data_IF_220357871802
#
_entry.id   IF_220357871802
#
_cell.length_a   1.000
_cell.length_b   1.000
_cell.length_c   1.000
_cell.angle_alpha   90.00
_cell.angle_beta   90.00
_cell.angle_gamma   90.00
#
_symmetry.space_group_name_H-M   'P 1'
#
loop_
_entity.id
_entity.type
_entity.pdbx_description
1 polymer ?
#
# COMPACT_ATOMS: atom_id res chain seq x y z
N UNK A 1 -6.28 22.96 -25.59
CA UNK A 1 -5.47 22.08 -26.66
C UNK A 1 -3.68 22.05 -26.41
N UNK A 2 -2.97 21.65 -25.70
CA UNK A 2 -1.65 21.87 -25.88
C UNK A 2 -0.77 20.75 -26.65
N UNK A 3 0.41 21.53 -27.41
CA UNK A 3 1.53 20.72 -28.31
C UNK A 3 2.67 21.03 -27.35
N UNK A 4 3.13 19.67 -26.90
CA UNK A 4 4.53 19.68 -26.45
C UNK A 4 5.45 20.19 -27.28
N UNK A 5 5.82 19.47 -28.29
CA UNK A 5 7.05 19.22 -29.30
C UNK A 5 7.19 21.14 -29.69
N UNK A 6 5.84 22.13 -29.82
CA UNK A 6 6.50 23.52 -30.18
C UNK A 6 6.18 24.11 -28.73
N UNK A 7 5.99 23.96 -27.63
CA UNK A 7 5.57 24.73 -26.46
C UNK A 7 4.13 25.41 -26.75
N UNK A 8 3.22 24.85 -27.03
CA UNK A 8 2.36 25.92 -27.38
C UNK A 8 1.33 25.48 -26.41
N UNK A 9 0.40 26.23 -25.09
CA UNK A 9 -0.22 26.15 -24.70
C UNK A 9 -0.29 25.85 -23.30
N UNK A 10 1.37 25.61 -23.56
CA UNK A 10 1.89 25.00 -21.61
C UNK A 10 1.81 26.27 -20.82
N UNK A 11 1.81 26.84 -21.05
CA UNK A 11 1.73 28.52 -20.00
C UNK A 11 0.31 28.69 -19.94
N UNK A 12 -0.93 28.50 -20.32
CA UNK A 12 -2.26 28.38 -20.02
C UNK A 12 -2.53 27.14 -19.65
N UNK A 13 -1.85 26.42 -19.74
CA UNK A 13 -1.95 24.78 -19.14
C UNK A 13 -1.71 24.83 -17.57
N UNK A 14 -0.27 25.82 -17.60
CA UNK A 14 0.06 25.85 -16.03
C UNK A 14 -0.55 26.83 -15.37
N UNK A 15 -1.16 27.98 -15.92
CA UNK A 15 -2.07 28.52 -15.07
C UNK A 15 -3.16 28.12 -14.63
N UNK A 16 -4.16 27.30 -15.85
CA UNK A 16 -5.27 26.40 -14.60
C UNK A 16 -4.42 25.09 -13.87
N UNK A 17 -3.47 24.81 -13.85
CA UNK A 17 -3.22 23.92 -12.53
C UNK A 17 -2.75 24.44 -11.43
N UNK A 18 -2.52 25.98 -11.45
CA UNK A 18 -1.98 26.95 -10.23
C UNK A 18 -3.55 27.63 -9.73
N UNK A 19 -4.60 28.06 -10.88
CA UNK A 19 -5.72 28.37 -10.16
C UNK A 19 -6.52 27.06 -9.36
N UNK A 20 -6.54 25.34 -10.32
CA UNK A 20 -6.84 25.04 -9.40
C UNK A 20 -6.28 24.16 -7.82
N UNK A 21 -4.86 24.79 -7.85
CA UNK A 21 -3.89 24.10 -6.61
C UNK A 21 -4.61 25.63 -5.44
N UNK A 22 -5.24 26.55 -6.06
CA UNK A 22 -5.19 27.28 -5.19
C UNK A 22 -6.75 27.13 -4.86
N UNK A 23 -7.68 27.14 -5.83
CA UNK A 23 -8.77 26.65 -4.98
C UNK A 23 -9.18 25.07 -4.06
N UNK A 24 -8.07 24.08 -4.40
CA UNK A 24 -8.39 22.97 -3.63
C UNK A 24 -7.80 23.60 -2.14
N UNK A 25 -6.58 24.20 -2.19
CA UNK A 25 -6.36 24.16 -0.86
C UNK A 25 -6.63 25.24 -0.15
N UNK A 26 -7.69 26.08 -0.60
CA UNK A 26 -8.71 27.46 0.08
C UNK A 26 -9.82 26.39 0.14
N UNK A 27 -10.33 25.61 0.11
CA UNK A 27 -11.74 24.55 0.14
C UNK A 27 -11.11 23.31 1.39
N UNK A 28 -9.89 23.42 1.70
CA UNK A 28 -8.86 22.23 2.43
C UNK A 28 -9.14 20.84 1.32
N UNK A 29 -9.76 21.02 0.50
CA UNK A 29 -9.84 19.57 -0.22
C UNK A 29 -8.24 18.85 -0.60
N UNK A 30 -7.90 19.64 -1.17
CA UNK A 30 -5.98 19.04 -0.74
C UNK A 30 -5.57 18.94 0.12
N UNK A 31 -5.64 19.27 1.47
CA UNK A 31 -5.55 18.53 2.68
C UNK A 31 -6.03 16.56 2.97
N UNK A 32 -7.76 16.89 2.41
CA UNK A 32 -8.47 15.52 2.72
C UNK A 32 -7.65 14.81 1.51
N UNK A 33 -7.52 14.94 0.17
CA UNK A 33 -6.96 14.19 -0.30
C UNK A 33 -5.35 13.56 0.08
N UNK A 34 -4.97 14.55 0.62
CA UNK A 34 -3.24 14.17 0.82
C UNK A 34 -3.36 13.22 2.20
N UNK A 35 -4.28 13.36 3.15
CA UNK A 35 -4.99 12.62 4.28
C UNK A 35 -5.21 11.13 4.02
N UNK A 36 -5.95 11.10 2.42
CA UNK A 36 -6.47 9.85 1.90
C UNK A 36 -5.88 9.18 1.39
N UNK A 37 -4.88 9.39 0.55
CA UNK A 37 -3.63 9.10 0.38
C UNK A 37 -2.87 8.34 1.17
N UNK A 38 -2.30 9.16 2.02
CA UNK A 38 -0.96 8.93 2.80
C UNK A 38 -1.66 7.73 3.55
N UNK A 39 -3.29 7.56 3.52
CA UNK A 39 -3.41 6.51 4.86
C UNK A 39 -3.72 5.21 3.95
N UNK A 40 -3.58 5.17 2.87
CA UNK A 40 -3.79 4.13 1.90
C UNK A 40 -2.05 3.66 1.62
N UNK A 41 -0.91 4.40 1.37
CA UNK A 41 0.33 4.64 1.53
C UNK A 41 0.97 3.90 2.47
N UNK A 42 0.34 4.43 3.30
CA UNK A 42 0.78 3.92 4.89
C UNK A 42 0.26 2.47 4.97
N UNK A 43 -0.87 1.49 4.47
CA UNK A 43 -1.24 0.53 4.52
C UNK A 43 -0.91 -0.39 3.55
N UNK A 44 -0.62 0.29 2.57
CA UNK A 44 0.39 -0.83 1.80
C UNK A 44 1.72 -0.85 2.21
N UNK A 45 2.52 0.11 2.78
CA UNK A 45 3.80 0.22 2.64
C UNK A 45 4.02 -1.29 4.55
N UNK A 46 2.87 -0.86 5.04
CA UNK A 46 2.91 -1.96 6.27
C UNK A 46 2.52 -3.15 5.85
N UNK A 47 1.29 -3.90 4.84
CA UNK A 47 0.73 -4.93 4.14
C UNK A 47 2.54 -5.47 3.78
N UNK A 48 3.30 -4.65 2.91
CA UNK A 48 4.23 -5.29 2.32
C UNK A 48 5.35 -5.68 3.12
N UNK A 49 5.97 -4.81 4.25
CA UNK A 49 6.40 -5.15 5.52
C UNK A 49 6.27 -6.68 5.73
N UNK A 50 5.10 -6.85 6.16
CA UNK A 50 4.29 -8.00 6.39
C UNK A 50 4.71 -9.23 6.23
N UNK A 51 4.21 -8.85 4.75
CA UNK A 51 4.70 -9.91 3.65
C UNK A 51 6.30 -10.46 3.49
N UNK A 52 7.06 -9.32 3.63
CA UNK A 52 8.16 -9.58 3.28
C UNK A 52 8.44 -10.49 4.28
N UNK A 53 8.24 -10.33 5.97
CA UNK A 53 8.57 -11.10 6.75
C UNK A 53 7.97 -12.28 7.07
N UNK A 54 6.83 -12.51 6.66
CA UNK A 54 6.51 -13.90 6.19
C UNK A 54 7.04 -14.73 4.98
N UNK A 55 7.49 -14.33 4.27
CA UNK A 55 7.84 -14.84 3.44
C UNK A 55 10.00 -15.67 3.88
N UNK A 56 10.68 -14.07 4.53
CA UNK A 56 11.77 -14.78 5.65
C UNK A 56 11.57 -15.97 6.70
N UNK A 57 9.91 -15.79 7.14
CA UNK A 57 9.96 -16.89 8.08
C UNK A 57 9.70 -18.49 7.19
N UNK A 58 9.02 -18.25 5.86
CA UNK A 58 8.68 -19.19 5.26
C UNK A 58 9.56 -20.41 4.47
N UNK A 59 10.86 -19.49 3.97
CA UNK A 59 11.82 -19.70 4.14
C UNK A 59 12.41 -20.85 4.70
N UNK A 60 12.29 -20.71 6.10
CA UNK A 60 12.79 -21.66 7.30
C UNK A 60 12.00 -22.43 7.63
N UNK A 61 11.24 -23.06 6.59
CA UNK A 61 10.23 -24.20 6.83
C UNK A 61 8.82 -24.41 7.38
N UNK A 62 9.05 -23.83 8.09
CA UNK A 62 7.61 -22.99 8.61
C UNK A 62 6.24 -23.21 7.81
N UNK A 63 5.94 -22.49 7.24
CA UNK A 63 5.25 -22.23 6.14
C UNK A 63 4.59 -23.18 6.16
N UNK A 64 5.72 -24.26 5.45
CA UNK A 64 5.30 -25.79 5.03
C UNK A 64 4.44 -26.59 6.01
N UNK A 65 5.46 -26.78 7.15
CA UNK A 65 5.28 -27.38 8.35
C UNK A 65 3.54 -27.13 8.74
N UNK A 66 3.48 -25.68 8.77
CA UNK A 66 1.65 -25.22 8.93
C UNK A 66 0.92 -25.36 7.90
N UNK A 67 1.15 -25.84 6.66
CA UNK A 67 0.47 -26.29 5.49
C UNK A 67 -0.16 -27.84 5.54
N UNK A 68 0.79 -28.54 5.96
CA UNK A 68 1.26 -29.97 6.03
C UNK A 68 0.43 -29.98 7.19
N UNK A 69 -0.16 -29.43 8.69
CA UNK A 69 -0.97 -29.43 9.47
C UNK A 69 -2.56 -29.51 9.18
N UNK A 70 -2.58 -27.96 8.68
CA UNK A 70 -4.30 -27.69 7.96
C UNK A 70 -4.22 -28.56 7.06
N UNK A 71 -3.73 -29.57 6.01
CA UNK A 71 -4.21 -30.44 5.27
C UNK A 71 -4.57 -31.68 5.99
N UNK A 72 -4.01 -31.96 7.31
CA UNK A 72 -4.07 -33.07 7.81
C UNK A 72 -4.95 -32.77 9.10
N UNK A 73 -5.73 -31.81 8.30
CA UNK A 73 -6.89 -31.23 9.88
C UNK A 73 -6.30 -31.50 11.56
N UNK A 74 -5.16 -31.41 11.21
CA UNK A 74 -4.24 -31.52 13.16
C UNK A 74 -4.47 -29.77 13.07
N UNK A 75 -4.67 -28.69 12.65
CA UNK A 75 -4.60 -27.54 12.77
C UNK A 75 -5.50 -26.79 11.79
N UNK A 76 -6.71 -25.79 12.32
CA UNK A 76 -7.06 -25.10 11.70
C UNK A 76 -6.69 -24.18 10.72
N UNK A 77 -6.78 -23.37 9.47
CA UNK A 77 -6.08 -22.12 8.64
C UNK A 77 -5.42 -21.41 9.59
N UNK A 78 -6.84 -20.54 10.66
CA UNK A 78 -6.55 -19.44 11.76
C UNK A 78 -5.57 -19.75 12.68
N UNK A 79 -5.66 -20.80 13.11
CA UNK A 79 -4.60 -21.25 14.51
C UNK A 79 -3.49 -21.18 13.60
N UNK A 80 -3.48 -21.74 12.63
CA UNK A 80 -2.15 -21.51 11.68
C UNK A 80 -1.69 -20.73 11.03
N UNK A 81 -2.43 -19.28 11.03
CA UNK A 81 -2.25 -18.02 10.95
C UNK A 81 -1.64 -17.11 11.87
N UNK A 82 -2.70 -17.37 12.93
CA UNK A 82 -1.99 -16.90 14.24
C UNK A 82 -0.45 -17.20 14.81
N UNK A 83 0.00 -18.57 14.92
CA UNK A 83 0.97 -19.58 14.75
C UNK A 83 2.32 -18.99 14.11
N UNK A 84 1.85 -18.52 12.63
CA UNK A 84 3.34 -17.76 11.67
C UNK A 84 3.24 -16.49 11.75
N UNK A 85 2.41 -15.68 12.09
CA UNK A 85 2.28 -14.47 12.50
C UNK A 85 3.12 -13.64 14.28
N UNK A 86 2.96 -15.16 15.05
CA UNK A 86 3.83 -15.09 16.41
C UNK A 86 5.48 -15.22 15.75
N UNK A 87 6.01 -15.80 14.76
CA UNK A 87 6.91 -16.21 14.58
C UNK A 87 7.63 -14.62 13.48
N UNK A 88 6.69 -13.90 13.09
CA UNK A 88 6.67 -12.60 12.36
C UNK A 88 7.21 -11.72 13.57
N UNK A 89 6.37 -11.35 14.23
CA UNK A 89 6.11 -10.45 15.36
C UNK A 89 7.79 -10.52 16.25
N UNK A 90 8.25 -11.69 16.39
CA UNK A 90 9.56 -11.75 17.31
C UNK A 90 10.87 -11.49 16.69
#
# INVERSE_FOLDING_TARGET
>A
MTQAADGKGIAELWAEIERHREHITASGELRRRRIARNRHEIVEIALARIRHAIDEVGDRDLLDALAVQVTEHALDPYAAADKLLAEVER
#
